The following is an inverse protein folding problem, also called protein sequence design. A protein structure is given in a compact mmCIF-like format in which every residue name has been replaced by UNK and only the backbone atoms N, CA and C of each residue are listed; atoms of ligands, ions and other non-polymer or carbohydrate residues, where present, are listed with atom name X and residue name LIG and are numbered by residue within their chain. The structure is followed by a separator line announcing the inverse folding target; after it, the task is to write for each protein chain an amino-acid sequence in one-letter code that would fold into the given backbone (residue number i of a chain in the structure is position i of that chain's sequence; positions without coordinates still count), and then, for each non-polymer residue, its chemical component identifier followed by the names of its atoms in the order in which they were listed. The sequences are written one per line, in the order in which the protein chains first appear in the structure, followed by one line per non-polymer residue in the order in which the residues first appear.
data_IF_696695282297
#
_entry.id   IF_696695282297
#
_cell.length_a   1.000
_cell.length_b   1.000
_cell.length_c   1.000
_cell.angle_alpha   90.00
_cell.angle_beta   90.00
_cell.angle_gamma   90.00
#
_symmetry.space_group_name_H-M   'P 1'
#
loop_
_entity.id
_entity.type
_entity.pdbx_description
1 polymer ?
#
# COMPACT_ATOMS: atom_id res chain seq x y z
N UNK A 1 -18.11 9.87 1.17
CA UNK A 1 -17.94 8.77 2.20
C UNK A 1 -16.76 8.91 2.59
N UNK A 2 -16.24 8.65 4.03
CA UNK A 2 -14.80 8.74 4.04
C UNK A 2 -14.31 7.07 4.03
N UNK A 3 -12.80 7.16 3.26
CA UNK A 3 -12.68 5.70 3.29
C UNK A 3 -12.21 5.22 4.17
N UNK A 4 -12.27 4.06 5.21
CA UNK A 4 -12.31 3.30 5.95
C UNK A 4 -10.61 3.18 6.18
N UNK A 5 -10.05 2.70 4.95
CA UNK A 5 -8.64 2.53 5.06
C UNK A 5 -7.83 3.34 3.96
N UNK A 6 -6.09 3.80 4.46
CA UNK A 6 -5.65 4.14 3.73
C UNK A 6 -4.52 3.47 2.83
N UNK A 7 -4.03 2.79 1.78
CA UNK A 7 -2.83 1.76 1.54
C UNK A 7 -1.30 3.22 0.90
N UNK A 8 -0.50 3.37 1.45
CA UNK A 8 0.61 4.28 0.95
C UNK A 8 1.76 3.19 0.66
N UNK A 9 2.22 2.88 -0.63
CA UNK A 9 3.98 2.66 -1.02
C UNK A 9 4.56 3.80 -0.92
N UNK A 10 5.81 3.52 -0.53
CA UNK A 10 6.99 4.16 -0.85
C UNK A 10 8.05 3.70 -1.72
N UNK A 11 8.41 4.56 -2.69
CA UNK A 11 8.94 4.10 -3.58
C UNK A 11 10.52 4.92 -3.25
N UNK A 12 11.55 3.70 -3.72
CA UNK A 12 12.86 4.33 -3.68
C UNK A 12 13.45 5.72 -4.28
N UNK A 13 12.60 6.13 -5.72
CA UNK A 13 12.63 7.37 -5.99
C UNK A 13 12.12 8.59 -5.04
N UNK A 14 12.02 8.54 -3.77
CA UNK A 14 11.23 9.44 -2.85
C UNK A 14 9.90 9.45 -3.48
N UNK A 15 9.16 9.00 -4.17
CA UNK A 15 7.51 9.47 -4.40
C UNK A 15 6.73 8.08 -3.86
N UNK A 16 5.78 8.78 -2.96
CA UNK A 16 4.85 8.24 -2.12
C UNK A 16 3.74 8.28 -3.10
N UNK A 17 2.67 6.75 -3.25
CA UNK A 17 1.93 6.93 -4.29
C UNK A 17 0.97 6.22 -2.90
N UNK A 18 -0.52 6.56 -2.90
CA UNK A 18 -1.38 6.04 -1.56
C UNK A 18 -2.60 6.10 -2.06
N UNK A 19 -3.64 4.99 -1.92
CA UNK A 19 -4.62 4.71 -2.72
C UNK A 19 -5.80 4.56 -1.46
N UNK A 20 -6.63 4.64 -1.06
CA UNK A 20 -7.99 4.57 -0.15
C UNK A 20 -9.36 4.07 -0.72
N UNK A 21 -9.76 3.11 0.75
CA UNK A 21 -10.76 2.62 0.08
C UNK A 21 -11.25 2.02 1.39
N UNK A 22 -12.67 1.17 1.38
CA UNK A 22 -13.45 0.66 2.55
C UNK A 22 -13.16 -0.55 2.86
N UNK A 23 -12.32 -1.35 1.41
CA UNK A 23 -11.87 -2.68 1.71
C UNK A 23 -10.35 -3.00 1.82
N UNK A 24 -10.05 -3.63 2.78
CA UNK A 24 -8.64 -4.20 3.16
C UNK A 24 -8.41 -4.79 1.21
N UNK A 25 -8.83 -5.76 1.33
CA UNK A 25 -8.92 -6.62 -0.23
C UNK A 25 -8.55 -6.05 -1.12
N UNK A 26 -9.20 -5.20 -1.31
CA UNK A 26 -8.96 -4.03 -2.69
C UNK A 26 -7.63 -3.58 -2.37
N UNK A 27 -7.02 -2.91 -1.43
CA UNK A 27 -6.26 -1.73 -1.33
C UNK A 27 -4.78 -3.46 -1.64
N UNK A 28 -5.16 -4.50 -0.94
CA UNK A 28 -4.05 -5.52 -0.50
C UNK A 28 -3.99 -5.71 -2.09
N UNK A 29 -4.80 -6.03 -3.32
CA UNK A 29 -4.58 -6.26 -4.45
C UNK A 29 -4.29 -5.35 -6.09
N UNK A 30 -4.43 -3.90 -5.06
CA UNK A 30 -4.30 -2.89 -5.57
C UNK A 30 -2.34 -2.69 -5.39
N UNK A 31 -1.60 -2.70 -3.91
CA UNK A 31 -0.60 -3.18 -3.77
C UNK A 31 0.17 -4.30 -4.35
N UNK A 32 -0.25 -4.96 -4.61
CA UNK A 32 0.15 -6.19 -5.23
C UNK A 32 0.39 -6.27 -7.06
N UNK A 33 -0.21 -5.01 -7.66
CA UNK A 33 -0.33 -4.69 -8.91
C UNK A 33 0.23 -3.74 -8.83
N UNK A 34 0.69 -2.92 -8.09
CA UNK A 34 1.94 -1.75 -7.94
C UNK A 34 3.49 -2.49 -7.66
N UNK A 35 3.40 -3.89 -7.10
CA UNK A 35 4.38 -4.37 -6.98
C UNK A 35 4.66 -5.07 -8.17
N UNK A 36 3.91 -5.97 -8.72
CA UNK A 36 4.10 -6.77 -9.93
C UNK A 36 4.51 -5.50 -11.56
N UNK A 37 3.98 -4.54 -11.30
CA UNK A 37 4.39 -3.09 -12.06
C UNK A 37 5.79 -2.30 -11.42
N UNK A 38 6.24 -2.10 -10.54
CA UNK A 38 7.97 -1.68 -9.57
C UNK A 38 9.05 -3.05 -9.94
N UNK A 39 9.24 -3.04 -11.06
CA UNK A 39 10.34 -4.03 -10.96
C UNK A 39 11.62 -3.76 -9.92
N UNK A 40 11.34 -3.37 -8.99
CA UNK A 40 12.08 -3.01 -7.48
C UNK A 40 11.13 -3.41 -5.91
N UNK A 41 12.17 -2.77 -5.14
CA UNK A 41 11.43 -3.03 -3.64
C UNK A 41 10.62 -2.32 -3.82
N UNK A 42 9.46 -2.55 -2.75
CA UNK A 42 8.67 -1.57 -2.45
C UNK A 42 8.13 -1.99 -1.44
N UNK A 43 7.95 -0.64 -0.43
CA UNK A 43 7.73 -0.76 1.01
C UNK A 43 6.55 -0.54 1.11
N UNK A 44 4.85 -0.81 1.57
CA UNK A 44 3.71 -0.06 1.64
C UNK A 44 3.26 -0.80 2.90
N UNK A 45 2.31 0.38 3.51
CA UNK A 45 1.08 0.12 4.74
C UNK A 45 -0.02 0.37 4.87
N UNK A 46 -0.91 -0.52 5.20
CA UNK A 46 -2.15 -0.12 5.18
C UNK A 46 -2.82 0.59 6.92
N UNK A 47 -3.57 1.74 6.50
CA UNK A 47 -3.51 2.77 7.40
C UNK A 47 -5.47 2.46 8.01
N UNK A 48 -5.92 2.16 9.13
CA UNK A 48 -7.13 2.41 9.49
C UNK A 48 -7.24 4.03 9.56
N UNK A 49 -8.14 4.66 8.70
CA UNK A 49 -8.65 6.33 8.92
C UNK A 49 -9.28 6.17 9.96
N UNK A 50 -9.94 5.15 10.56
CA UNK A 50 -11.10 5.20 12.05
C UNK A 50 -9.77 5.86 13.35
N UNK A 51 -9.23 4.65 13.30
CA UNK A 51 -8.24 4.82 14.74
C UNK A 51 -6.55 5.41 14.17
N UNK A 52 -6.47 6.09 12.88
CA UNK A 52 -5.15 6.44 12.33
C UNK A 52 -3.73 5.33 12.36
N UNK A 53 -3.91 4.03 12.91
CA UNK A 53 -3.18 3.22 12.92
C UNK A 53 -2.62 1.74 12.06
N UNK A 54 -1.57 1.96 11.78
CA UNK A 54 -0.84 0.59 10.49
C UNK A 54 -1.92 -0.23 11.12
N UNK A 55 -2.45 -0.77 9.65
CA UNK A 55 -3.09 -2.19 10.19
C UNK A 55 -2.44 -3.42 9.50
N UNK A 56 -1.50 -2.67 8.61
CA UNK A 56 -1.10 -3.45 7.78
C UNK A 56 0.39 -3.92 7.13
N UNK A 57 1.61 -3.76 7.23
CA UNK A 57 2.55 -3.43 6.50
C UNK A 57 2.62 -4.60 5.23
N UNK A 58 3.42 -4.36 4.05
CA UNK A 58 3.27 -4.74 3.09
C UNK A 58 5.04 -4.47 2.63
N UNK A 59 5.48 -5.26 2.15
CA UNK A 59 7.13 -5.47 1.36
C UNK A 59 7.04 -6.05 0.40
N UNK A 60 7.39 -6.08 -0.57
CA UNK A 60 7.73 -6.45 -1.97
C UNK A 60 8.88 -6.14 -2.05
N UNK A 61 9.91 -7.58 -1.94
CA UNK A 61 11.44 -7.50 -2.79
C UNK A 61 11.17 -8.50 -4.19
N UNK A 62 11.58 -8.10 -4.96
CA UNK A 62 11.39 -8.57 -6.31
C UNK A 62 12.78 -9.72 -6.21
N UNK A 63 12.68 -10.79 -6.33
CA UNK A 63 13.59 -11.96 -6.31
C UNK A 63 14.89 -11.52 -7.77
N UNK A 64 15.98 -11.60 -7.18
CA UNK A 64 17.25 -11.25 -7.56
C UNK A 64 17.65 -12.60 -9.02
#
# INVERSE_FOLDING_TARGET
MKHKYTAKIYLDDGETIFTSGNDIEELITWLNSQAEASFGELNGEIIDNATQEVVKHFQYVPPE
#
